data_IF_289330176395
#
_entry.id   IF_289330176395
#
_cell.length_a   1.000
_cell.length_b   1.000
_cell.length_c   1.000
_cell.angle_alpha   90.00
_cell.angle_beta   90.00
_cell.angle_gamma   90.00
#
_symmetry.space_group_name_H-M   'P 1'
#
loop_
_entity.id
_entity.type
_entity.pdbx_description
1 polymer ?
#
# COMPACT_ATOMS: atom_id res chain seq x y z
N UNK A 1 -32.67 -16.10 -0.74
CA UNK A 1 -31.37 -16.02 0.20
C UNK A 1 -30.71 -15.06 -0.47
N UNK A 2 -30.70 -13.66 0.14
CA UNK A 2 -29.89 -12.82 -0.55
C UNK A 2 -28.62 -12.93 -0.10
N UNK A 3 -27.57 -13.14 -1.86
CA UNK A 3 -26.76 -12.83 -1.82
C UNK A 3 -26.08 -11.58 -1.07
N UNK A 4 -25.44 -11.76 0.40
CA UNK A 4 -24.50 -10.76 0.86
C UNK A 4 -23.43 -10.82 0.25
N UNK A 5 -23.88 -9.60 -0.79
CA UNK A 5 -22.45 -9.17 -1.44
C UNK A 5 -20.95 -8.67 -0.54
N UNK A 6 -20.76 -9.56 -1.29
CA UNK A 6 -19.15 -9.94 0.22
C UNK A 6 -18.29 -8.58 0.24
N UNK A 7 -17.67 -8.58 1.60
CA UNK A 7 -16.80 -7.37 2.19
C UNK A 7 -15.89 -7.18 1.00
N UNK A 8 -15.86 -6.08 0.44
CA UNK A 8 -14.29 -5.59 -0.30
C UNK A 8 -12.99 -5.55 0.74
N UNK A 9 -12.19 -6.07 0.76
CA UNK A 9 -11.14 -6.45 1.86
C UNK A 9 -9.57 -5.81 0.90
N UNK A 10 -8.76 -5.60 1.20
CA UNK A 10 -7.51 -5.12 1.38
C UNK A 10 -6.73 -5.25 2.53
N UNK A 11 -4.84 -5.44 2.21
CA UNK A 11 -4.44 -5.58 3.41
C UNK A 11 -2.46 -4.88 2.78
N UNK A 12 -2.27 -5.27 3.76
CA UNK A 12 -0.70 -4.71 4.16
C UNK A 12 0.51 -5.36 4.36
N UNK A 13 1.20 -5.66 3.74
CA UNK A 13 2.54 -6.62 4.74
C UNK A 13 2.94 -5.50 5.12
N UNK A 14 3.42 -6.30 6.31
CA UNK A 14 4.22 -5.47 8.09
C UNK A 14 5.87 -6.34 8.01
N UNK A 15 6.27 -5.98 9.13
CA UNK A 15 7.36 -6.99 9.33
C UNK A 15 6.51 -8.19 10.40
N UNK A 16 6.95 -9.63 9.62
CA UNK A 16 6.75 -10.64 9.97
C UNK A 16 4.90 -11.35 10.41
N UNK A 17 4.16 -10.12 9.51
CA UNK A 17 2.70 -9.93 9.18
C UNK A 17 1.90 -9.88 7.99
N UNK A 18 0.82 -9.55 8.18
CA UNK A 18 -0.06 -8.86 7.36
C UNK A 18 -1.23 -8.42 8.43
N UNK A 19 -1.33 -6.91 7.70
CA UNK A 19 -2.69 -6.48 8.50
C UNK A 19 -3.44 -6.63 6.91
N UNK A 20 -4.80 -6.49 7.19
CA UNK A 20 -6.32 -6.91 6.41
C UNK A 20 -7.37 -5.46 7.08
N UNK A 21 -7.76 -5.05 6.39
CA UNK A 21 -8.80 -3.83 6.60
C UNK A 21 -10.05 -4.44 6.01
N UNK A 22 -11.29 -4.56 6.20
CA UNK A 22 -12.62 -3.99 5.97
C UNK A 22 -13.20 -2.10 5.95
N UNK A 23 -14.31 -2.39 6.31
CA UNK A 23 -15.36 -1.35 5.73
C UNK A 23 -14.78 -0.10 7.02
N UNK A 24 -14.70 -0.80 8.46
CA UNK A 24 -14.41 0.48 9.37
C UNK A 24 -12.97 -0.68 10.84
N UNK A 25 -12.93 -1.84 10.36
CA UNK A 25 -11.98 -2.38 11.19
C UNK A 25 -10.99 -2.52 10.53
N UNK A 26 -9.29 -2.68 10.71
CA UNK A 26 -8.31 -3.22 10.22
C UNK A 26 -8.05 -4.03 11.94
N UNK A 27 -7.18 -4.97 11.28
CA UNK A 27 -6.49 -6.52 12.24
C UNK A 27 -4.90 -6.78 11.49
N UNK A 28 -4.33 -6.09 12.56
CA UNK A 28 -2.92 -7.10 12.09
C UNK A 28 -2.42 -8.36 13.21
N UNK A 29 -1.84 -8.97 12.65
CA UNK A 29 -1.01 -10.25 12.90
C UNK A 29 -0.08 -10.58 12.70
N UNK A 30 0.98 -10.37 13.53
CA UNK A 30 2.27 -10.70 13.19
C UNK A 30 2.76 -11.87 14.13
N UNK A 31 3.59 -12.98 13.45
CA UNK A 31 4.24 -14.28 14.07
C UNK A 31 5.40 -13.30 14.53
N UNK A 32 6.01 -13.61 16.34
CA UNK A 32 7.50 -13.26 17.65
C UNK A 32 7.42 -14.32 17.05
N UNK A 33 9.29 -14.19 17.84
CA UNK A 33 10.21 -15.33 17.56
C UNK A 33 10.12 -16.50 18.54
N UNK A 34 9.19 -16.39 19.41
CA UNK A 34 8.80 -17.52 20.07
C UNK A 34 7.57 -18.44 19.48
N UNK A 35 7.39 -17.99 18.44
CA UNK A 35 6.39 -18.19 17.30
C UNK A 35 4.98 -17.93 17.66
N UNK A 36 4.17 -17.65 18.74
CA UNK A 36 2.92 -17.12 19.01
C UNK A 36 2.44 -16.01 17.95
N UNK A 37 1.21 -15.67 18.00
CA UNK A 37 0.26 -14.84 16.91
C UNK A 37 0.11 -13.83 17.71
N UNK A 38 0.65 -12.51 17.52
CA UNK A 38 0.25 -11.23 18.27
C UNK A 38 -0.79 -10.25 17.17
N UNK A 39 -1.71 -9.93 17.93
CA UNK A 39 -2.83 -9.54 17.06
C UNK A 39 -2.89 -7.55 17.48
N UNK A 40 -2.51 -6.63 16.63
CA UNK A 40 -3.42 -5.49 16.80
C UNK A 40 -4.59 -5.02 15.95
N UNK A 41 -5.90 -3.98 16.48
CA UNK A 41 -6.62 -3.87 16.26
C UNK A 41 -6.89 -2.37 16.48
N UNK A 42 -7.74 -2.22 14.86
CA UNK A 42 -7.67 -0.25 14.85
C UNK A 42 -8.72 0.09 13.90
N UNK A 43 -9.77 0.82 14.79
CA UNK A 43 -11.07 1.28 13.80
C UNK A 43 -10.96 2.20 13.28
N UNK A 44 -10.96 2.62 11.80
CA UNK A 44 -11.59 3.43 11.01
C UNK A 44 -12.38 4.42 10.94
N UNK A 45 -11.87 5.28 11.61
CA UNK A 45 -12.89 6.85 12.42
C UNK A 45 -12.34 8.37 11.66
N UNK A 46 -12.16 8.39 9.90
CA UNK A 46 -12.10 9.46 10.01
C UNK A 46 -13.42 10.46 9.92
N UNK A 47 -12.62 12.25 10.26
CA UNK A 47 -13.37 13.04 10.46
C UNK A 47 -14.63 13.33 8.97
N UNK A 48 -15.62 13.25 8.82
CA UNK A 48 -16.74 14.16 7.86
C UNK A 48 -15.91 14.66 6.83
N UNK A 49 -15.19 15.64 7.07
CA UNK A 49 -15.02 16.37 6.05
C UNK A 49 -13.46 15.22 5.19
N UNK A 50 -12.79 14.22 5.80
CA UNK A 50 -11.78 13.43 5.03
C UNK A 50 -12.78 12.70 4.30
N UNK A 51 -14.51 12.07 4.49
CA UNK A 51 -15.38 11.52 3.75
C UNK A 51 -16.02 12.12 2.99
N UNK A 52 -15.93 13.36 3.31
CA UNK A 52 -16.32 14.43 2.05
C UNK A 52 -15.44 14.40 0.76
N UNK A 53 -14.11 14.38 0.98
CA UNK A 53 -12.81 14.81 0.09
C UNK A 53 -12.82 13.56 -0.55
N UNK A 54 -13.00 12.48 0.37
CA UNK A 54 -12.66 11.14 -0.91
C UNK A 54 -13.95 10.48 -1.60
N UNK A 55 -15.08 11.35 -1.68
CA UNK A 55 -15.95 11.07 -3.02
C UNK A 55 -15.67 11.98 -4.22
N UNK A 56 -14.71 13.37 -3.94
CA UNK A 56 -14.30 13.98 -5.53
C UNK A 56 -13.37 13.35 -6.14
N UNK A 57 -13.61 13.26 -7.07
CA UNK A 57 -12.58 13.09 -8.23
C UNK A 57 -11.15 13.48 -8.02
N UNK A 58 -10.04 13.04 -8.67
CA UNK A 58 -8.86 13.70 -8.52
C UNK A 58 -8.06 13.67 -7.15
N UNK A 59 -9.43 14.37 -5.98
CA UNK A 59 -8.67 14.43 -4.73
C UNK A 59 -8.91 13.15 -3.84
N UNK A 60 -9.87 12.44 -3.98
CA UNK A 60 -10.10 10.92 -3.26
C UNK A 60 -8.74 10.40 -3.51
N UNK A 61 -7.79 10.16 -4.31
CA UNK A 61 -6.94 9.55 -4.08
C UNK A 61 -5.43 9.86 -3.32
N UNK A 62 -5.24 11.24 -3.09
CA UNK A 62 -4.68 11.76 -2.47
C UNK A 62 -4.65 11.63 -1.23
N UNK A 63 -6.32 11.96 -0.72
CA UNK A 63 -6.60 11.68 0.64
C UNK A 63 -6.30 10.25 0.92
N UNK A 64 -6.94 9.41 0.31
CA UNK A 64 -6.82 8.07 0.36
C UNK A 64 -5.58 7.24 0.51
N UNK A 65 -4.69 7.83 -0.44
CA UNK A 65 -3.08 7.28 -0.14
C UNK A 65 -2.76 7.79 1.49
N UNK A 66 -3.06 9.43 2.07
CA UNK A 66 -2.65 10.01 3.44
C UNK A 66 -3.68 8.91 4.55
N UNK A 67 -4.72 8.66 4.07
CA UNK A 67 -5.04 8.14 5.53
C UNK A 67 -4.45 6.91 5.13
N UNK A 68 -4.64 5.83 4.22
CA UNK A 68 -3.96 4.64 4.17
C UNK A 68 -2.38 4.49 4.86
N UNK A 69 -1.80 5.76 4.43
CA UNK A 69 0.00 5.65 4.73
C UNK A 69 -0.32 6.05 6.70
N UNK A 70 -1.21 6.78 6.75
CA UNK A 70 -1.15 6.80 8.57
C UNK A 70 -1.54 5.92 9.18
N UNK A 71 -2.60 5.12 8.80
CA UNK A 71 -2.60 3.50 9.23
C UNK A 71 -1.98 2.77 8.91
N UNK A 72 -1.46 2.09 7.78
CA UNK A 72 -0.52 1.86 7.57
C UNK A 72 1.01 1.83 8.53
N UNK A 73 1.21 3.41 8.45
CA UNK A 73 2.96 3.56 9.77
C UNK A 73 1.89 2.98 10.86
N UNK A 74 1.06 3.10 11.92
CA UNK A 74 0.43 2.79 13.06
C UNK A 74 0.88 0.74 13.05
N UNK A 75 0.25 -0.22 12.12
CA UNK A 75 0.62 -0.77 11.79
C UNK A 75 2.08 -1.37 12.07
N UNK A 76 2.74 -0.99 11.15
CA UNK A 76 4.11 -1.23 10.76
C UNK A 76 4.46 -0.82 12.07
N UNK A 77 4.67 0.37 12.85
CA UNK A 77 5.47 0.80 14.08
C UNK A 77 4.95 -0.46 14.97
N UNK A 78 3.51 -0.83 15.58
CA UNK A 78 3.28 -2.08 16.50
C UNK A 78 4.32 -3.61 15.77
N UNK A 79 4.07 -3.57 14.71
CA UNK A 79 4.55 -4.82 14.26
C UNK A 79 6.16 -4.79 14.34
N UNK A 80 6.84 -3.78 14.32
CA UNK A 80 8.41 -3.43 14.26
C UNK A 80 8.85 -3.40 15.83
N UNK A 81 7.72 -2.79 16.60
CA UNK A 81 8.13 -2.73 17.99
C UNK A 81 7.72 -4.11 18.94
N UNK A 82 6.98 -4.89 18.24
CA UNK A 82 6.59 -6.12 18.81
C UNK A 82 7.63 -7.48 18.61
N UNK A 83 7.92 -7.36 17.42
CA UNK A 83 8.36 -8.44 16.93
C UNK A 83 9.57 -8.71 17.21
N UNK A 84 10.63 -7.63 17.98
CA UNK A 84 12.02 -8.07 18.88
C UNK A 84 11.75 -8.20 20.06
N UNK A 85 10.55 -7.47 20.65
CA UNK A 85 10.83 -7.98 22.06
C UNK A 85 10.39 -9.25 22.46
N UNK A 86 10.85 -9.36 23.56
CA UNK A 86 10.91 -11.12 23.99
C UNK A 86 9.78 -11.02 25.16
N UNK A 87 8.27 -11.28 25.05
CA UNK A 87 7.25 -11.38 26.28
C UNK A 87 8.08 -11.79 27.54
N UNK A 88 9.07 -12.15 27.77
CA UNK A 88 9.61 -12.43 29.17
C UNK A 88 10.36 -11.29 29.65
N UNK A 89 11.13 -10.08 28.94
CA UNK A 89 11.53 -9.10 29.23
C UNK A 89 10.61 -8.15 29.31
N UNK A 90 9.34 -8.22 29.43
CA UNK A 90 8.58 -7.21 29.70
C UNK A 90 7.86 -6.79 31.26
N UNK A 91 8.31 -7.53 32.21
CA UNK A 91 8.15 -7.42 33.59
C UNK A 91 9.68 -6.44 33.59
N UNK A 92 10.45 -6.58 33.13
CA UNK A 92 11.85 -5.82 33.93
C UNK A 92 12.02 -4.14 33.06
N UNK A 93 11.12 -4.30 31.94
CA UNK A 93 11.71 -3.10 30.87
C UNK A 93 10.39 -1.50 31.26
N UNK A 94 9.61 -1.90 32.03
CA UNK A 94 8.38 -0.85 32.55
C UNK A 94 9.25 0.46 33.27
N UNK A 95 10.82 0.52 33.68
CA UNK A 95 10.70 1.16 34.34
C UNK A 95 12.00 2.06 33.94
N UNK A 96 12.42 3.00 32.69
CA UNK A 96 13.11 3.73 32.64
C UNK A 96 12.75 4.10 30.87
N UNK A 97 11.67 4.99 30.79
CA UNK A 97 11.35 5.71 29.84
C UNK A 97 10.55 7.17 30.26
N UNK A 98 10.77 8.00 30.76
CA UNK A 98 9.93 9.72 31.22
C UNK A 98 8.90 10.06 29.81
N UNK A 99 8.15 10.62 29.47
CA UNK A 99 7.11 10.67 28.88
C UNK A 99 7.81 11.41 27.55
N UNK A 100 8.75 12.60 28.35
CA UNK A 100 9.53 13.48 27.19
C UNK A 100 10.67 12.60 26.35
N UNK A 101 11.32 11.75 27.06
CA UNK A 101 12.36 11.46 26.62
C UNK A 101 11.56 10.54 25.12
N UNK A 102 10.31 9.54 25.23
CA UNK A 102 9.62 9.45 24.19
C UNK A 102 9.32 9.93 23.24
N UNK A 103 8.51 11.65 23.50
CA UNK A 103 8.31 12.55 22.65
C UNK A 103 9.42 12.83 21.79
N UNK A 104 10.52 13.45 22.44
CA UNK A 104 11.63 13.65 22.11
C UNK A 104 11.87 12.80 20.50
N UNK A 105 11.89 11.59 20.74
CA UNK A 105 12.21 10.32 20.20
C UNK A 105 11.63 10.28 19.04
N UNK A 106 10.21 10.40 19.00
CA UNK A 106 8.99 9.85 18.10
C UNK A 106 9.12 11.00 17.26
N UNK A 107 9.01 12.36 17.63
CA UNK A 107 9.40 13.78 17.29
C UNK A 107 10.82 13.34 16.05
N UNK A 108 11.75 13.19 16.31
CA UNK A 108 13.17 12.85 15.76
C UNK A 108 12.53 11.85 14.91
N UNK A 109 12.02 10.62 15.23
CA UNK A 109 11.50 9.49 13.84
C UNK A 109 10.88 10.35 12.97
N UNK A 110 10.35 10.98 13.28
CA UNK A 110 8.69 11.55 12.69
C UNK A 110 9.39 12.13 11.57
N UNK A 111 10.63 13.71 11.91
CA UNK A 111 10.88 14.26 11.31
C UNK A 111 11.90 13.73 10.42
N UNK A 112 13.01 12.54 10.78
CA UNK A 112 13.55 12.19 9.90
C UNK A 112 13.20 11.38 8.65
N UNK A 113 11.62 11.01 9.13
CA UNK A 113 10.88 9.87 7.93
C UNK A 113 10.73 11.03 7.07
N UNK A 114 9.47 11.76 7.27
CA UNK A 114 9.54 13.23 6.50
C UNK A 114 10.11 13.71 5.36
N UNK A 115 11.45 14.25 6.49
CA UNK A 115 12.78 14.25 5.40
C UNK A 115 13.15 13.23 4.23
N UNK A 116 13.27 12.38 4.90
CA UNK A 116 13.45 11.10 3.89
C UNK A 116 12.84 10.68 2.62
N UNK A 117 11.22 11.24 2.61
CA UNK A 117 10.30 11.05 1.78
C UNK A 117 10.51 12.08 1.28
N UNK A 118 10.67 13.40 1.35
CA UNK A 118 10.46 14.10 0.38
C UNK A 118 11.78 14.01 -0.33
N UNK A 119 13.23 14.01 0.54
CA UNK A 119 14.76 13.85 -0.29
C UNK A 119 14.30 12.57 -1.44
N UNK A 120 13.74 11.66 -0.98
CA UNK A 120 13.29 10.50 -2.10
C UNK A 120 12.35 10.70 -3.00
N UNK A 121 11.40 11.97 -2.71
CA UNK A 121 10.00 11.97 -3.78
C UNK A 121 11.09 13.03 -5.00
N UNK A 122 12.04 13.63 -4.52
CA UNK A 122 12.48 14.96 -5.15
C UNK A 122 13.64 14.23 -5.74
N UNK A 123 14.54 13.63 -5.43
CA UNK A 123 15.51 12.62 -6.34
C UNK A 123 14.93 11.84 -7.16
N UNK A 124 13.84 11.01 -6.98
CA UNK A 124 13.00 10.55 -8.32
C UNK A 124 12.80 10.55 -8.89
N UNK A 125 12.20 12.09 -8.53
CA UNK A 125 11.44 12.94 -9.84
C UNK A 125 12.83 14.07 -11.01
N UNK A 126 13.68 14.30 -9.68
CA UNK A 126 14.67 15.18 -10.05
C UNK A 126 16.07 14.71 -11.50
N UNK A 127 15.92 13.79 -10.88
CA UNK A 127 17.10 12.60 -11.28
C UNK A 127 16.90 12.16 -12.75
N UNK A 128 15.66 11.68 -12.89
CA UNK A 128 15.74 11.39 -14.37
C UNK A 128 15.50 12.84 -15.59
N UNK A 129 15.18 13.80 -14.97
CA UNK A 129 15.10 15.22 -15.19
C UNK A 129 16.55 15.89 -15.74
N UNK A 130 17.55 15.84 -15.28
CA UNK A 130 18.44 16.21 -15.70
C UNK A 130 19.25 15.18 -16.45
N UNK A 131 19.39 13.87 -16.07
CA UNK A 131 19.81 12.74 -16.86
C UNK A 131 19.30 13.08 -18.53
N UNK A 132 18.14 13.38 -18.31
CA UNK A 132 17.40 13.51 -19.80
C UNK A 132 17.92 14.94 -20.71
N UNK A 133 18.39 15.83 -19.49
CA UNK A 133 18.59 17.17 -20.41
C UNK A 133 20.44 17.00 -20.94
N UNK A 134 20.72 16.20 -20.00
CA UNK A 134 22.19 15.44 -20.72
C UNK A 134 22.22 15.33 -22.33
N UNK A 135 20.86 14.85 -22.67
CA UNK A 135 21.12 13.97 -24.24
C UNK A 135 19.73 15.54 -24.73
N UNK A 136 20.01 16.32 -24.40
CA UNK A 136 19.24 17.53 -25.26
C UNK A 136 20.30 17.61 -26.64
N UNK A 137 21.40 18.14 -26.79
CA UNK A 137 21.94 18.24 -28.27
C UNK A 137 21.93 17.20 -28.91
N UNK A 138 20.96 15.75 -28.71
CA UNK A 138 21.11 14.71 -29.53
C UNK A 138 19.76 14.79 -29.82
N UNK A 139 18.50 15.10 -28.69
CA UNK A 139 17.30 14.73 -28.63
C UNK A 139 16.01 16.26 -28.27
N UNK A 140 16.64 17.06 -29.20
CA UNK A 140 16.31 18.51 -29.12
C UNK A 140 14.74 18.80 -28.65
N UNK A 141 14.18 17.66 -29.22
CA UNK A 141 12.26 18.16 -28.99
C UNK A 141 11.93 17.84 -27.45
N UNK A 142 10.75 18.01 -27.59
CA UNK A 142 10.10 18.21 -26.41
C UNK A 142 9.74 16.71 -25.71
N UNK A 143 8.96 15.69 -26.80
CA UNK A 143 8.45 14.41 -26.36
C UNK A 143 9.80 13.27 -26.41
N UNK A 144 10.72 14.17 -27.21
CA UNK A 144 11.58 12.89 -27.04
C UNK A 144 12.41 13.00 -25.65
N UNK A 145 12.87 13.88 -25.28
CA UNK A 145 12.89 14.61 -23.79
C UNK A 145 12.12 14.38 -23.09
N UNK A 146 10.90 13.95 -22.68
CA UNK A 146 9.42 13.72 -21.70
C UNK A 146 9.55 11.59 -21.96
N UNK A 147 9.70 11.40 -23.11
CA UNK A 147 10.39 9.91 -23.67
C UNK A 147 11.27 9.21 -22.63
N UNK A 148 12.50 9.86 -22.71
CA UNK A 148 13.77 10.19 -22.01
C UNK A 148 13.26 10.10 -20.36
N UNK A 149 12.90 10.87 -19.71
CA UNK A 149 12.56 11.32 -18.63
C UNK A 149 12.02 10.03 -17.86
N UNK A 150 11.06 9.67 -18.87
CA UNK A 150 9.55 8.50 -18.77
C UNK A 150 10.82 7.37 -18.52
N UNK A 151 11.64 6.88 -19.61
CA UNK A 151 12.60 5.95 -19.64
C UNK A 151 13.56 5.62 -18.23
N UNK A 152 14.39 6.66 -18.11
CA UNK A 152 14.87 6.96 -17.33
C UNK A 152 14.35 6.70 -15.26
N UNK A 153 13.24 7.15 -15.74
CA UNK A 153 12.11 7.07 -14.22
C UNK A 153 11.94 5.80 -13.92
N UNK A 154 11.71 4.72 -14.88
CA UNK A 154 10.78 3.74 -14.75
C UNK A 154 12.08 2.85 -14.55
N UNK A 155 13.52 3.03 -15.19
CA UNK A 155 14.55 2.15 -15.15
C UNK A 155 14.65 2.90 -13.27
N UNK A 156 14.90 4.12 -12.94
CA UNK A 156 15.13 4.13 -11.79
C UNK A 156 13.86 3.22 -10.71
N UNK A 157 13.17 3.25 -10.70
CA UNK A 157 11.91 3.02 -10.11
C UNK A 157 12.23 1.61 -10.13
N UNK A 158 12.48 0.61 -11.24
CA UNK A 158 12.46 -0.83 -11.75
C UNK A 158 13.90 -1.09 -10.90
N UNK A 159 14.76 -0.32 -10.92
CA UNK A 159 16.29 -1.06 -10.49
C UNK A 159 16.24 -0.73 -8.82
N UNK A 160 15.31 0.41 -8.53
CA UNK A 160 15.66 0.49 -6.91
C UNK A 160 14.52 -0.50 -6.57
N UNK A 161 13.68 -0.48 -6.48
CA UNK A 161 12.93 -1.73 -6.20
C UNK A 161 13.58 -2.84 -6.08
N UNK A 162 13.73 -3.68 -6.97
CA UNK A 162 14.81 -4.88 -7.70
C UNK A 162 15.90 -4.91 -6.62
N UNK A 163 16.43 -3.87 -6.85
CA UNK A 163 18.11 -3.92 -5.61
C UNK A 163 17.34 -3.91 -3.98
N UNK A 164 16.25 -3.06 -3.45
CA UNK A 164 15.54 -3.31 -2.01
C UNK A 164 15.55 -4.67 -1.91
N UNK A 165 14.55 -5.06 -2.60
CA UNK A 165 13.86 -6.59 -2.83
C UNK A 165 15.04 -8.13 -2.85
N UNK A 166 15.96 -7.65 -3.20
CA UNK A 166 17.19 -8.45 -2.54
C UNK A 166 17.78 -8.40 -1.05
N UNK A 167 17.26 -7.80 -0.38
CA UNK A 167 17.60 -7.57 0.72
C UNK A 167 16.52 -8.74 1.64
N UNK A 168 17.21 -9.20 2.53
CA UNK A 168 16.54 -10.46 3.04
C UNK A 168 15.19 -9.85 4.30
N UNK A 169 15.08 -8.66 4.63
CA UNK A 169 13.60 -8.18 5.34
C UNK A 169 12.76 -7.75 4.58
N UNK A 170 13.24 -7.27 3.30
CA UNK A 170 12.07 -6.97 2.32
C UNK A 170 11.60 -7.81 1.53
N UNK A 171 12.66 -8.82 1.23
CA UNK A 171 12.30 -10.43 0.53
C UNK A 171 11.37 -10.38 1.14
N UNK A 172 11.68 -11.10 2.72
CA UNK A 172 10.46 -11.52 3.84
C UNK A 172 9.12 -10.89 3.60
N UNK A 173 9.07 -9.17 3.72
CA UNK A 173 7.48 -8.69 3.70
C UNK A 173 7.33 -9.18 2.24
N UNK A 174 8.08 -8.83 1.28
CA UNK A 174 7.36 -8.88 0.35
C UNK A 174 6.95 -10.58 -0.13
N UNK A 175 7.11 -11.73 0.73
CA UNK A 175 5.97 -12.65 0.72
C UNK A 175 5.21 -12.53 1.48
N UNK A 176 4.94 -11.97 2.74
CA UNK A 176 4.05 -11.65 3.34
C UNK A 176 3.06 -10.92 2.33
N UNK A 177 3.25 -10.18 1.78
CA UNK A 177 2.38 -9.26 0.87
C UNK A 177 2.08 -10.20 -0.27
N UNK A 178 2.93 -10.81 -0.72
CA UNK A 178 1.87 -12.35 -1.45
C UNK A 178 0.85 -13.05 -0.72
N UNK A 179 1.30 -13.42 0.24
CA UNK A 179 0.01 -14.07 1.07
C UNK A 179 -0.99 -13.18 1.40
N UNK A 180 -0.80 -12.29 1.31
CA UNK A 180 -2.18 -11.09 1.68
C UNK A 180 -2.93 -11.42 0.16
N UNK A 181 -2.27 -11.13 -1.00
CA UNK A 181 -3.15 -11.01 -2.38
C UNK A 181 -3.22 -12.99 -2.24
N UNK A 182 -2.84 -13.89 -2.24
CA UNK A 182 -3.14 -14.97 -2.21
C UNK A 182 -4.55 -15.33 -1.44
N UNK A 183 -4.51 -15.07 -0.03
CA UNK A 183 -5.63 -14.97 1.29
C UNK A 183 -6.90 -14.00 0.18
N UNK A 184 -6.50 -13.14 -0.07
CA UNK A 184 -7.49 -12.26 -0.92
C UNK A 184 -8.23 -13.07 -1.86
N UNK A 185 -7.92 -13.43 -3.25
CA UNK A 185 -7.96 -13.88 -4.47
C UNK A 185 -8.97 -15.51 -3.51
N UNK A 186 -8.42 -15.94 -2.64
CA UNK A 186 -9.02 -17.31 -2.03
C UNK A 186 -10.44 -17.00 -1.93
N UNK A 187 -10.41 -16.12 -1.44
CA UNK A 187 -11.74 -15.39 -0.71
C UNK A 187 -12.37 -14.77 -1.34
N UNK A 188 -11.97 -14.00 -2.57
CA UNK A 188 -12.80 -13.96 -3.83
C UNK A 188 -13.34 -14.81 -4.30
N UNK A 189 -12.78 -16.35 -4.53
CA UNK A 189 -12.88 -17.32 -5.00
C UNK A 189 -13.87 -18.38 -4.51
N UNK A 190 -14.61 -18.15 -3.02
CA UNK A 190 -15.57 -18.86 -2.99
C UNK A 190 -15.08 -20.16 -2.13
N UNK A 191 -13.16 -20.03 -1.49
CA UNK A 191 -12.80 -21.02 -1.38
C UNK A 191 -12.51 -21.07 -0.04
N UNK A 192 -12.79 -22.20 1.04
CA UNK A 192 -12.15 -21.96 2.04
C UNK A 192 -10.59 -21.57 2.42
N UNK A 193 -10.21 -20.97 3.20
CA UNK A 193 -8.72 -20.51 3.59
C UNK A 193 -8.45 -21.11 4.52
N UNK A 194 -7.63 -22.54 4.01
CA UNK A 194 -6.95 -23.34 3.91
C UNK A 194 -5.27 -23.06 3.07
N UNK A 195 -3.96 -23.83 4.63
CA UNK A 195 -3.11 -23.19 3.46
C UNK A 195 -2.97 -23.58 2.03
N UNK A 196 -3.36 -24.83 1.75
CA UNK A 196 -3.24 -25.31 0.71
C UNK A 196 -4.01 -24.42 -0.29
N UNK A 197 -5.45 -24.27 -0.07
CA UNK A 197 -5.84 -23.43 -1.17
C UNK A 197 -5.83 -22.20 -1.28
N UNK A 198 -5.34 -21.21 -0.35
CA UNK A 198 -4.46 -19.90 -0.34
C UNK A 198 -3.22 -20.07 -1.18
N UNK A 199 -2.13 -20.97 -0.79
CA UNK A 199 -1.03 -21.27 -1.62
C UNK A 199 -1.45 -21.44 -3.08
N UNK A 200 -2.27 -22.26 -3.26
CA UNK A 200 -3.02 -22.26 -5.52
C UNK A 200 -3.41 -21.15 -5.71
N UNK A 201 -3.07 -20.10 -4.97
CA UNK A 201 -3.82 -18.93 -5.66
C UNK A 201 -2.83 -18.12 -6.37
N UNK A 202 -3.30 -16.89 -7.04
CA UNK A 202 -2.13 -16.11 -7.56
C UNK A 202 -1.69 -15.26 -6.43
N UNK A 203 -0.47 -14.86 -6.59
CA UNK A 203 0.18 -13.39 -6.06
C UNK A 203 -0.28 -12.25 -6.43
N UNK A 204 -1.06 -12.17 -7.50
CA UNK A 204 -1.21 -10.35 -8.01
C UNK A 204 -2.93 -10.81 -7.85
N UNK A 205 -2.88 -9.37 -7.45
CA UNK A 205 -4.53 -8.73 -7.18
C UNK A 205 -4.67 -7.23 -8.20
N UNK A 206 -5.73 -7.27 -8.54
CA UNK A 206 -6.08 -6.05 -9.74
C UNK A 206 -6.16 -4.81 -8.63
N UNK A 207 -6.67 -4.93 -7.40
CA UNK A 207 -6.66 -3.46 -6.11
C UNK A 207 -5.17 -3.88 -5.60
N UNK A 208 -3.88 -3.88 -5.66
CA UNK A 208 -2.89 -4.29 -4.85
C UNK A 208 -2.38 -2.17 -5.47
N UNK A 209 -2.05 -1.61 -4.31
CA UNK A 209 -1.35 -0.40 -4.18
C UNK A 209 -0.36 0.05 -5.09
N UNK A 210 0.07 -1.37 -5.28
CA UNK A 210 2.10 -1.07 -5.74
C UNK A 210 1.81 -0.80 -7.59
N UNK A 211 0.78 -0.95 -8.03
CA UNK A 211 0.51 -0.68 -9.17
C UNK A 211 0.39 0.75 -9.52
N UNK A 212 -0.35 0.96 -8.01
CA UNK A 212 -0.53 2.92 -8.59
C UNK A 212 1.07 3.24 -8.56
N UNK A 213 2.15 2.85 -8.14
CA UNK A 213 3.72 3.69 -8.03
C UNK A 213 3.89 3.38 -9.71
N UNK A 214 3.74 2.38 -10.68
CA UNK A 214 3.62 2.71 -11.61
C UNK A 214 2.92 3.27 -12.59
N UNK A 215 1.81 3.51 -12.14
CA UNK A 215 0.89 4.36 -13.15
C UNK A 215 1.33 5.93 -12.72
N UNK A 216 1.80 6.29 -11.32
CA UNK A 216 2.15 7.52 -11.76
C UNK A 216 3.39 7.61 -12.75
N UNK A 217 4.02 6.98 -12.83
CA UNK A 217 5.29 7.18 -13.91
C UNK A 217 4.69 7.66 -15.27
N UNK A 218 3.69 6.40 -16.15
CA UNK A 218 3.00 6.31 -17.24
C UNK A 218 1.84 7.58 -17.45
N UNK A 219 1.21 7.80 -16.42
CA UNK A 219 0.65 9.12 -16.05
C UNK A 219 1.00 10.21 -16.51
N UNK A 220 2.14 10.43 -15.79
CA UNK A 220 3.35 11.79 -15.39
C UNK A 220 3.37 11.85 -16.50
N UNK A 221 4.19 11.04 -17.71
CA UNK A 221 4.89 10.72 -19.06
C UNK A 221 3.55 11.94 -19.74
N UNK A 222 2.61 11.54 -19.78
CA UNK A 222 1.34 11.91 -21.17
C UNK A 222 0.97 13.62 -20.01
N UNK A 223 0.60 13.58 -18.76
CA UNK A 223 0.53 14.61 -18.15
C UNK A 223 1.53 15.86 -18.58
N UNK A 224 3.40 15.60 -18.71
CA UNK A 224 4.34 16.38 -19.15
C UNK A 224 4.59 16.47 -20.54
N UNK A 225 3.79 16.01 -21.28
CA UNK A 225 3.29 16.76 -22.74
C UNK A 225 2.92 17.92 -22.84
N UNK A 226 1.79 18.29 -22.02
CA UNK A 226 0.93 19.61 -21.97
C UNK A 226 2.15 20.73 -21.74
N UNK A 227 3.18 20.61 -21.14
CA UNK A 227 3.69 21.70 -20.97
C UNK A 227 5.19 21.78 -21.11
N UNK A 228 6.08 22.92 -21.36
CA UNK A 228 7.39 23.58 -21.89
C UNK A 228 7.97 22.12 -21.19
N UNK A 229 9.13 22.21 -22.05
CA UNK A 229 10.42 21.42 -20.99
C UNK A 229 11.59 22.30 -21.37
N UNK A 230 11.32 23.20 -21.59
CA UNK A 230 12.15 24.63 -21.69
C UNK A 230 11.78 26.03 -21.22
N UNK A 231 12.96 26.92 -20.58
CA UNK A 231 14.18 26.59 -19.99
C UNK A 231 14.44 25.53 -18.66
N UNK A 232 15.13 24.87 -18.46
CA UNK A 232 15.54 23.73 -17.65
C UNK A 232 14.79 24.35 -15.86
N UNK A 233 15.00 25.47 -15.61
CA UNK A 233 14.69 25.75 -14.32
C UNK A 233 12.13 25.66 -14.44
N UNK A 234 11.99 25.94 -15.95
CA UNK A 234 10.73 25.90 -15.81
C UNK A 234 10.21 24.43 -15.88
N UNK A 235 11.03 23.04 -16.44
CA UNK A 235 10.83 22.36 -16.46
C UNK A 235 11.05 21.40 -15.16
N UNK A 236 11.66 21.75 -14.22
CA UNK A 236 11.66 21.50 -13.11
C UNK A 236 11.00 21.81 -12.45
N UNK A 237 10.50 23.36 -12.26
CA UNK A 237 9.52 23.56 -11.39
C UNK A 237 8.27 22.79 -11.88
N UNK A 238 7.51 23.02 -13.02
CA UNK A 238 6.31 21.62 -13.76
C UNK A 238 6.61 20.55 -13.10
N UNK A 239 7.48 19.66 -13.14
CA UNK A 239 7.26 18.94 -12.83
C UNK A 239 7.22 18.35 -10.57
N UNK A 240 7.67 19.59 -10.08
CA UNK A 240 7.19 19.23 -8.86
C UNK A 240 5.93 20.06 -8.44
N UNK A 241 4.85 21.11 -9.09
CA UNK A 241 3.96 21.45 -9.36
C UNK A 241 2.66 20.69 -9.77
N UNK A 242 2.68 19.87 -10.68
CA UNK A 242 2.17 18.69 -11.30
C UNK A 242 2.32 17.66 -10.43
N UNK A 243 2.84 17.21 -9.09
CA UNK A 243 2.84 15.90 -8.49
C UNK A 243 1.83 15.62 -7.95
N UNK A 244 0.79 16.58 -7.20
CA UNK A 244 -0.64 16.46 -6.99
C UNK A 244 -1.99 16.09 -8.48
N UNK A 245 -1.05 16.55 -9.22
CA UNK A 245 -2.07 15.90 -10.41
C UNK A 245 -1.53 14.51 -11.00
N UNK A 246 -0.45 14.40 -10.70
CA UNK A 246 -0.23 12.96 -11.18
C UNK A 246 -0.98 11.90 -10.29
N UNK A 247 -0.54 12.19 -9.75
CA UNK A 247 -1.50 11.52 -7.81
C UNK A 247 -2.63 11.34 -8.44
N UNK A 248 -3.56 12.42 -8.68
CA UNK A 248 -4.71 12.40 -8.87
C UNK A 248 -5.07 11.50 -9.71
N UNK A 249 -4.66 11.55 -10.71
CA UNK A 249 -5.26 11.05 -12.45
C UNK A 249 -5.01 9.52 -11.98
N UNK A 250 -3.44 9.31 -11.91
CA UNK A 250 -2.94 7.99 -11.56
C UNK A 250 -3.95 7.06 -10.59
N UNK A 251 -4.83 7.85 -9.59
CA UNK A 251 -5.37 6.81 -8.57
C UNK A 251 -6.69 6.46 -9.67
N UNK A 252 -7.58 7.63 -10.31
CA UNK A 252 -8.17 7.55 -11.03
C UNK A 252 -8.25 6.26 -12.61
N UNK A 253 -6.83 6.14 -12.91
CA UNK A 253 -6.22 5.16 -13.33
C UNK A 253 -6.41 3.97 -12.69
N UNK A 254 -5.86 3.89 -11.63
CA UNK A 254 -5.94 2.37 -10.42
C UNK A 254 -7.49 1.77 -10.43
N UNK A 255 -8.34 3.02 -10.33
CA UNK A 255 -9.66 2.67 -10.06
C UNK A 255 -10.48 2.36 -11.02
N UNK A 256 -9.83 2.66 -12.00
CA UNK A 256 -10.07 2.30 -13.72
C UNK A 256 -10.39 0.77 -14.14
N UNK A 257 -9.05 0.69 -13.81
CA UNK A 257 -7.94 -0.63 -14.27
C UNK A 257 -9.19 -1.51 -13.31
N UNK A 258 -8.80 -1.60 -12.13
CA UNK A 258 -9.67 -2.34 -11.16
C UNK A 258 -11.34 -2.81 -11.80
N UNK A 259 -12.39 -1.62 -12.48
CA UNK A 259 -13.49 -1.64 -12.65
C UNK A 259 -13.72 -2.39 -14.07
N UNK A 260 -12.51 -1.89 -15.25
CA UNK A 260 -12.45 -2.73 -16.49
C UNK A 260 -12.16 -4.17 -15.96
N UNK A 261 -11.39 -5.02 -14.89
CA UNK A 261 -10.66 -6.07 -14.98
C UNK A 261 -11.67 -7.48 -15.68
N UNK A 262 -12.94 -7.41 -15.56
CA UNK A 262 -13.44 -8.74 -16.51
C UNK A 262 -13.79 -8.41 -17.95
N UNK A 263 -13.97 -6.81 -18.36
CA UNK A 263 -14.31 -6.63 -19.78
C UNK A 263 -13.04 -6.82 -20.74
N UNK A 264 -13.42 -7.69 -21.53
CA UNK A 264 -12.66 -8.60 -22.36
C UNK A 264 -11.68 -6.94 -23.29
N UNK A 265 -10.66 -7.33 -23.94
CA UNK A 265 -9.59 -6.28 -23.89
C UNK A 265 -9.67 -5.24 -23.05
N UNK A 266 -9.89 -4.19 -22.22
CA UNK A 266 -9.62 -3.59 -21.13
C UNK A 266 -9.18 -3.95 -19.89
N UNK A 267 -9.06 -5.69 -19.55
CA UNK A 267 -8.44 -6.17 -18.79
C UNK A 267 -7.15 -5.72 -19.35
N UNK A 268 -6.63 -5.74 -20.03
CA UNK A 268 -4.73 -5.51 -20.40
C UNK A 268 -4.76 -4.03 -19.86
N UNK A 269 -5.07 -3.22 -19.47
CA UNK A 269 -4.95 -1.70 -18.96
C UNK A 269 -4.39 -2.17 -17.79
N UNK A 270 -4.75 -3.29 -17.10
CA UNK A 270 -3.93 -3.61 -15.90
C UNK A 270 -2.51 -4.08 -15.58
N UNK A 271 -2.05 -4.77 -16.96
CA UNK A 271 -1.32 -5.36 -16.72
C UNK A 271 0.47 -4.96 -16.34
N UNK A 272 0.10 -4.16 -17.17
CA UNK A 272 1.73 -3.48 -16.29
C UNK A 272 1.83 -3.08 -15.52
N UNK A 273 0.25 -2.78 -14.41
CA UNK A 273 0.56 -2.76 -13.10
C UNK A 273 0.40 -4.39 -12.06
N UNK A 274 0.31 -5.14 -12.90
CA UNK A 274 0.08 -6.73 -12.63
C UNK A 274 1.83 -7.50 -12.49
N UNK A 275 3.02 -6.42 -13.49
CA UNK A 275 3.89 -6.66 -13.93
C UNK A 275 5.18 -6.31 -12.70
N UNK A 276 4.80 -5.10 -12.33
CA UNK A 276 5.43 -4.51 -11.01
C UNK A 276 4.73 -5.47 -10.07
N UNK A 277 3.87 -6.00 -9.72
CA UNK A 277 3.78 -6.76 -8.40
C UNK A 277 4.60 -8.21 -8.52
N UNK A 278 4.83 -8.50 -9.79
CA UNK A 278 6.11 -10.24 -9.73
C UNK A 278 7.62 -9.13 -9.47
N UNK A 279 7.90 -8.01 -9.23
CA UNK A 279 9.15 -7.19 -8.22
C UNK A 279 8.35 -7.48 -6.70
N UNK A 280 7.22 -6.25 -6.89
CA UNK A 280 6.82 -6.02 -5.14
C UNK A 280 6.18 -7.65 -4.30
N UNK A 281 5.96 -8.55 -5.24
CA UNK A 281 5.43 -10.03 -3.90
C UNK A 281 6.31 -10.98 -5.19
N UNK A 282 6.17 -11.98 -3.64
CA UNK A 282 7.53 -13.26 -3.55
C UNK A 282 6.33 -14.30 -3.20
N UNK A 283 6.63 -15.59 -3.93
CA UNK A 283 5.95 -16.74 -2.96
C UNK A 283 6.21 -16.90 -1.80
N UNK A 284 5.13 -16.62 -1.24
CA UNK A 284 5.08 -17.12 0.64
C UNK A 284 4.97 -18.60 1.28
N UNK A 285 5.79 -18.49 2.13
CA UNK A 285 6.33 -19.98 3.09
C UNK A 285 4.86 -20.44 3.55
N UNK A 286 4.70 -21.20 3.99
CA UNK A 286 3.40 -21.90 5.06
C UNK A 286 3.24 -21.63 5.76
N UNK A 287 4.37 -21.13 6.34
CA UNK A 287 4.40 -20.29 8.06
C UNK A 287 3.57 -18.85 7.77
N UNK A 288 4.15 -18.08 6.70
CA UNK A 288 3.50 -16.97 6.54
C UNK A 288 2.22 -16.72 5.65
N UNK A 289 1.15 -17.91 5.52
CA UNK A 289 0.08 -18.16 4.54
C UNK A 289 -0.55 -18.35 5.98
N UNK A 290 -0.22 -19.29 7.16
CA UNK A 290 -0.90 -19.54 8.44
C UNK A 290 -1.07 -18.01 9.02
N UNK A 291 0.04 -16.95 9.38
CA UNK A 291 -0.25 -15.70 9.80
C UNK A 291 -1.24 -14.53 8.83
N UNK A 292 -1.34 -14.79 7.72
CA UNK A 292 -1.94 -14.14 6.76
C UNK A 292 -3.79 -14.51 6.98
N UNK A 293 -3.53 -16.27 7.11
CA UNK A 293 -5.36 -16.29 7.37
C UNK A 293 -5.67 -16.09 8.55
N UNK A 294 -4.79 -16.12 9.74
CA UNK A 294 -5.06 -15.80 11.07
C UNK A 294 -5.59 -14.19 11.54
N UNK A 295 -5.08 -13.39 10.66
CA UNK A 295 -5.38 -12.05 10.80
C UNK A 295 -6.32 -11.28 10.02
N UNK A 296 -6.47 -12.63 8.93
CA UNK A 296 -7.68 -12.08 7.89
C UNK A 296 -9.13 -12.66 8.81
N UNK A 297 -8.94 -14.16 9.21
CA UNK A 297 -9.87 -14.79 9.96
C UNK A 297 -10.53 -13.47 11.39
N UNK A 298 -9.36 -13.35 12.18
CA UNK A 298 -9.76 -12.24 13.05
C UNK A 298 -9.97 -11.03 12.93
N UNK A 299 -9.85 -10.36 11.55
CA UNK A 299 -11.03 -9.03 10.77
C UNK A 299 -12.27 -9.49 10.83
N UNK A 300 -12.59 -10.79 10.46
CA UNK A 300 -13.68 -11.38 10.21
C UNK A 300 -14.67 -11.64 11.24
N UNK A 301 -13.89 -11.89 12.41
CA UNK A 301 -14.73 -12.13 13.65
C UNK A 301 -14.73 -10.93 14.32
N UNK A 302 -14.00 -10.18 14.12
CA UNK A 302 -14.81 -8.61 14.69
C UNK A 302 -15.32 -7.88 13.97
N UNK A 303 -15.45 -7.86 12.54
CA UNK A 303 -16.31 -7.44 11.76
C UNK A 303 -18.12 -8.01 12.64
N UNK A 304 -17.84 -9.17 12.66
CA UNK A 304 -19.05 -10.22 12.41
C UNK A 304 -19.37 -9.69 14.32
N UNK A 305 -19.06 -9.88 15.01
CA UNK A 305 -18.82 -9.15 16.69
C UNK A 305 -19.47 -7.85 16.88
N UNK A 306 -18.95 -6.97 16.44
CA UNK A 306 -19.35 -5.58 16.51
C UNK A 306 -20.76 -5.26 15.53
N UNK A 307 -20.73 -5.92 14.10
CA UNK A 307 -22.82 -6.28 13.54
C UNK A 307 -23.80 -6.66 14.64
N UNK A 308 -22.88 -7.97 15.34
CA UNK A 308 -24.32 -8.50 16.07
C UNK A 308 -23.69 -7.61 17.54
N UNK A 309 -23.49 -6.59 18.17
CA UNK A 309 -23.51 -5.64 19.20
C UNK A 309 -24.39 -4.60 18.68
N UNK A 310 -24.30 -4.38 17.12
CA UNK A 310 -24.98 -2.67 16.86
C UNK A 310 -26.84 -3.29 16.66
N UNK A 311 -26.75 -4.67 16.26
CA UNK A 311 -28.52 -4.77 16.31
C UNK A 311 -28.82 -5.01 17.72
N UNK A 312 -29.94 -4.15 18.14
CA UNK A 312 -30.69 -4.23 19.19
C UNK A 312 -31.17 -5.85 19.73
N UNK A 313 -30.65 -5.82 21.03
CA UNK A 313 -31.23 -7.07 21.43
C UNK A 313 -32.85 -7.45 21.71
N UNK A 314 -33.70 -6.39 20.74
CA UNK A 314 -34.79 -6.29 21.28
C UNK A 314 -35.45 -6.62 19.61
N UNK A 315 -35.47 -7.63 19.46
CA UNK A 315 -36.27 -8.26 17.87
C UNK A 315 -36.95 -9.57 18.66
N UNK A 316 -37.29 -9.75 19.40
CA UNK A 316 -37.78 -10.44 20.32
C UNK A 316 -38.92 -9.90 20.93
N UNK A 317 -40.50 -9.91 20.18
CA UNK A 317 -41.93 -9.44 20.59
C UNK A 317 -42.18 -8.46 19.63
N UNK A 318 -42.10 -8.90 18.80
CA UNK A 318 -43.76 -8.77 18.32
C UNK A 318 -44.17 -10.29 16.87
N UNK A 319 -44.71 -11.09 17.44
CA UNK A 319 -45.76 -11.98 16.95
C UNK A 319 -47.12 -11.01 16.17
#
# INVERSE_FOLDING_TARGET
MSEQTKGIYGGQAVVEGVMFGGRRETVTAIRRKDGTIEYFYLTKNPPGWVQTLKRIPFIRGIVALIESSAIGSKHLTFATDRYDEDPLDEAENKKIETKESKLAMWLGVAVVGVLSFIFAKFVMTLIPVFIANLFRPVVSGDMGQIMLETLFKLLLLLGYIFAVSQTPIIKRVFQYHGAEHKVINCYESDLELTVENVQSRSRLHYRCGSSFILFTVIVGMFIYMLVPTDPLWVRVVNRILLIPVVLGVAFEVLQLTNKCRNIPILKYLGVPGLWLQLLTTKEPQDDQVEVAIASFNELHRVEKSKREEALPENLELLE
#
